data_IF_133642420822
#
_entry.id   IF_133642420822
#
_cell.length_a   1.000
_cell.length_b   1.000
_cell.length_c   1.000
_cell.angle_alpha   90.00
_cell.angle_beta   90.00
_cell.angle_gamma   90.00
#
_symmetry.space_group_name_H-M   'P 1'
#
loop_
_entity.id
_entity.type
_entity.pdbx_description
1 polymer ?
#
# COMPACT_ATOMS: atom_id res chain seq x y z
N UNK A 1 9.47 8.75 6.23
CA UNK A 1 9.15 9.18 5.12
C UNK A 1 10.27 8.44 4.52
N UNK A 2 11.88 8.40 5.15
CA UNK A 2 12.95 7.61 4.37
C UNK A 2 12.28 6.20 4.14
N UNK A 3 11.63 5.62 4.69
CA UNK A 3 11.46 4.05 4.19
C UNK A 3 10.48 4.25 3.13
N UNK A 4 9.32 5.44 2.95
CA UNK A 4 9.07 5.55 1.72
C UNK A 4 9.30 5.95 0.67
N UNK A 5 10.88 7.04 0.80
CA UNK A 5 12.17 7.07 -0.62
C UNK A 5 12.84 5.56 -0.44
N UNK A 6 13.09 4.87 -0.02
CA UNK A 6 13.47 3.84 -0.01
C UNK A 6 12.36 2.44 -1.37
N UNK A 7 10.78 3.38 -0.49
CA UNK A 7 10.02 2.09 -1.85
C UNK A 7 10.21 2.56 -2.85
N UNK A 8 9.87 3.91 -3.11
CA UNK A 8 10.25 5.02 -4.13
C UNK A 8 11.15 4.70 -4.84
N UNK A 9 12.48 4.26 -5.27
CA UNK A 9 13.73 4.04 -5.30
C UNK A 9 13.56 2.85 -5.47
N UNK A 10 13.24 1.67 -4.85
CA UNK A 10 13.27 -0.04 -4.95
C UNK A 10 12.00 -0.34 -6.23
N UNK A 11 11.11 0.87 -6.59
CA UNK A 11 10.08 0.11 -7.44
C UNK A 11 10.28 1.47 -8.55
N UNK A 12 11.19 2.04 -8.38
CA UNK A 12 11.17 3.28 -10.09
C UNK A 12 9.76 3.77 -9.51
N UNK A 13 9.57 4.54 -8.68
CA UNK A 13 8.16 5.30 -8.80
C UNK A 13 8.06 6.60 -8.52
N UNK A 14 7.67 7.70 -9.28
CA UNK A 14 7.74 9.56 -9.62
C UNK A 14 6.78 9.31 -8.30
N UNK A 15 7.20 10.92 -7.42
CA UNK A 15 6.61 11.39 -6.92
C UNK A 15 6.35 12.75 -6.96
N UNK A 16 5.55 13.51 -6.65
CA UNK A 16 5.43 15.17 -6.37
C UNK A 16 5.34 15.39 -5.05
N UNK A 17 5.11 17.48 -4.81
CA UNK A 17 5.37 17.75 -3.99
C UNK A 17 4.24 16.96 -2.27
N UNK A 18 3.26 16.52 -3.03
CA UNK A 18 2.17 15.69 -2.49
C UNK A 18 1.57 14.79 -2.22
N UNK A 19 2.22 13.68 -3.88
CA UNK A 19 2.03 12.37 -4.22
C UNK A 19 3.06 11.68 -4.53
N UNK A 20 2.76 10.41 -4.37
CA UNK A 20 3.25 9.10 -4.23
C UNK A 20 2.73 8.51 -5.91
N UNK A 21 3.36 8.42 -6.77
CA UNK A 21 2.96 8.32 -8.37
C UNK A 21 3.36 6.58 -8.87
N UNK A 22 2.24 5.73 -8.85
CA UNK A 22 2.09 4.04 -9.49
C UNK A 22 1.69 3.98 -10.54
N UNK A 23 2.97 3.73 -11.52
CA UNK A 23 2.42 3.19 -12.65
C UNK A 23 1.50 1.66 -12.23
N UNK A 24 0.42 1.58 -12.75
CA UNK A 24 -0.60 0.82 -12.72
C UNK A 24 -0.65 -0.58 -13.44
N UNK A 25 -0.43 0.10 -15.48
CA UNK A 25 -0.11 -0.89 -16.30
C UNK A 25 -0.51 0.03 -17.73
N UNK A 26 -0.80 -0.02 -18.68
CA UNK A 26 -0.80 1.31 -19.73
C UNK A 26 -0.10 2.54 -19.31
N UNK A 27 -1.55 3.24 -19.84
CA UNK A 27 -1.22 5.06 -19.26
C UNK A 27 -1.97 4.94 -18.17
N UNK A 28 -2.25 4.35 -17.24
CA UNK A 28 -2.67 4.81 -15.76
C UNK A 28 -2.01 4.53 -15.17
N UNK A 29 -1.79 5.56 -13.97
CA UNK A 29 -1.61 6.22 -12.95
C UNK A 29 -2.27 6.14 -11.67
N UNK A 30 -1.93 5.78 -10.55
CA UNK A 30 -2.04 5.64 -9.18
C UNK A 30 -1.44 6.75 -8.47
N UNK A 31 -2.42 7.95 -7.82
CA UNK A 31 -1.47 8.88 -6.88
C UNK A 31 -2.30 8.80 -5.62
N UNK A 32 -0.87 8.50 -4.56
CA UNK A 32 -0.90 8.14 -3.35
C UNK A 32 -0.93 9.54 -2.84
N UNK A 33 -1.64 9.76 -1.96
CA UNK A 33 -1.19 11.30 -0.91
C UNK A 33 0.03 10.65 0.21
N UNK A 34 0.85 11.64 0.01
CA UNK A 34 2.09 11.77 0.96
C UNK A 34 1.61 11.96 2.61
N UNK A 35 0.50 10.96 3.07
CA UNK A 35 0.32 11.36 4.60
C UNK A 35 1.22 10.24 5.46
N UNK A 36 1.44 10.30 6.86
CA UNK A 36 1.68 9.06 7.36
C UNK A 36 0.88 8.12 7.32
N UNK A 37 -0.50 8.07 7.61
CA UNK A 37 -1.57 7.09 7.66
C UNK A 37 -2.60 7.43 6.39
N UNK A 38 -3.33 6.30 6.05
CA UNK A 38 -4.32 6.59 5.38
C UNK A 38 -5.91 5.27 5.93
N UNK A 39 -6.77 6.17 5.71
CA UNK A 39 -7.87 5.83 6.49
C UNK A 39 -8.42 5.43 5.26
N UNK A 40 -9.01 3.76 5.74
CA UNK A 40 -9.79 2.57 4.38
C UNK A 40 -11.11 2.37 5.71
N UNK A 41 -12.29 2.77 4.82
CA UNK A 41 -13.44 3.21 5.51
C UNK A 41 -14.05 1.10 5.15
N UNK A 42 -14.54 0.61 5.71
CA UNK A 42 -15.06 -0.76 5.25
C UNK A 42 -16.21 -0.79 5.80
N UNK A 43 -16.75 0.11 6.58
CA UNK A 43 -18.48 0.13 6.89
C UNK A 43 -18.83 1.09 7.86
N UNK A 44 -19.56 1.82 8.32
CA UNK A 44 -19.90 2.90 8.98
C UNK A 44 -19.17 2.35 10.35
N UNK A 45 -18.79 1.55 10.81
CA UNK A 45 -18.46 1.58 12.23
C UNK A 45 -17.00 0.81 11.93
N UNK A 46 -16.34 0.79 10.96
CA UNK A 46 -15.49 -0.36 10.57
C UNK A 46 -14.42 0.61 9.80
N UNK A 47 -13.04 0.63 10.05
CA UNK A 47 -12.01 1.53 9.50
C UNK A 47 -11.04 1.05 9.77
N UNK A 48 -9.87 1.38 9.44
CA UNK A 48 -8.55 0.75 9.74
C UNK A 48 -7.10 1.73 8.78
N UNK A 49 -6.40 2.66 9.57
CA UNK A 49 -5.85 3.44 9.44
C UNK A 49 -4.33 2.51 9.06
N UNK A 50 -3.87 2.55 7.68
CA UNK A 50 -2.85 1.65 6.70
C UNK A 50 -1.23 2.67 6.92
N UNK A 51 -0.44 2.43 7.58
CA UNK A 51 0.44 3.29 7.02
C UNK A 51 0.89 3.09 5.53
N UNK A 52 1.30 4.46 4.87
CA UNK A 52 1.68 4.69 3.49
C UNK A 52 2.24 3.60 2.64
N UNK A 53 3.50 3.28 3.80
CA UNK A 53 4.15 1.65 3.20
C UNK A 53 3.27 0.40 2.35
N UNK A 54 2.46 0.23 3.60
CA UNK A 54 1.46 -0.88 2.96
C UNK A 54 0.71 -0.15 2.08
N UNK A 55 0.05 0.59 1.88
CA UNK A 55 -0.66 1.31 0.99
C UNK A 55 0.09 1.21 -0.83
N UNK A 56 0.97 1.60 -0.78
CA UNK A 56 1.91 1.65 -1.40
C UNK A 56 2.68 0.24 -2.25
N UNK A 57 2.59 -0.73 -1.19
CA UNK A 57 2.88 -2.09 -1.83
C UNK A 57 1.81 -2.89 -2.17
N UNK A 58 0.69 -2.74 -1.21
CA UNK A 58 -0.47 -3.16 -1.72
C UNK A 58 -0.88 -2.88 -3.14
N UNK A 59 -0.62 -1.65 -3.80
CA UNK A 59 -1.10 -0.67 -4.94
C UNK A 59 -0.37 -1.52 -5.88
N UNK A 60 1.23 -1.76 -5.60
CA UNK A 60 2.16 -2.18 -6.75
C UNK A 60 1.33 -4.00 -6.51
N UNK A 61 1.32 -4.74 -5.81
CA UNK A 61 1.35 -6.30 -5.76
C UNK A 61 0.10 -6.61 -6.16
N UNK A 62 -1.26 -5.37 -6.14
CA UNK A 62 -2.57 -5.96 -7.09
C UNK A 62 -2.96 -4.87 -7.75
N UNK A 63 -2.33 -4.42 -8.63
CA UNK A 63 -2.88 -2.84 -9.42
C UNK A 63 -4.46 -2.98 -9.96
N UNK A 64 -4.90 -3.92 -10.44
CA UNK A 64 -5.85 -4.45 -10.61
C UNK A 64 -6.85 -4.10 -9.59
N UNK A 65 -6.80 -4.40 -8.35
CA UNK A 65 -8.06 -4.49 -7.34
C UNK A 65 -8.14 -3.14 -6.59
N UNK A 66 -9.64 -2.63 -6.18
CA UNK A 66 -9.59 -1.76 -4.97
C UNK A 66 -8.79 -1.36 -4.11
N UNK A 67 -7.91 -0.48 -3.78
CA UNK A 67 -7.20 -0.27 -2.52
C UNK A 67 -7.52 -1.38 -1.22
N UNK A 68 -9.10 -1.25 -0.75
CA UNK A 68 -9.41 -2.06 0.37
C UNK A 68 -9.31 -3.30 -0.42
N UNK A 69 -9.68 -3.93 -1.15
CA UNK A 69 -9.45 -5.17 -1.11
C UNK A 69 -8.20 -5.75 -1.50
N UNK A 70 -7.08 -4.89 -2.14
CA UNK A 70 -5.71 -4.65 -2.07
C UNK A 70 -4.81 -5.33 -1.07
N UNK A 71 -5.08 -4.18 0.13
CA UNK A 71 -4.83 -4.04 1.56
C UNK A 71 -5.54 -4.80 2.37
N UNK A 72 -6.75 -5.52 2.33
CA UNK A 72 -7.23 -6.39 2.98
C UNK A 72 -6.19 -7.99 2.56
N UNK A 73 -6.33 -8.08 1.62
CA UNK A 73 -5.44 -9.20 0.85
C UNK A 73 -3.75 -9.35 1.62
N UNK A 74 -3.47 -8.15 1.22
CA UNK A 74 -1.84 -8.00 1.55
C UNK A 74 -1.36 -8.35 3.15
N UNK A 75 -2.27 -7.56 3.72
CA UNK A 75 -2.24 -8.08 5.47
C UNK A 75 -2.61 -8.85 5.82
N UNK A 76 -3.41 -9.82 5.11
CA UNK A 76 -3.97 -11.12 5.67
C UNK A 76 -2.63 -12.25 5.29
N UNK A 77 -2.15 -11.99 4.02
CA UNK A 77 -0.92 -12.89 3.76
C UNK A 77 0.16 -12.53 4.43
N UNK A 78 0.42 -11.25 5.04
CA UNK A 78 1.57 -10.81 6.17
C UNK A 78 1.11 -11.81 7.69
N UNK A 79 -0.12 -11.73 8.09
CA UNK A 79 -0.57 -12.64 9.45
C UNK A 79 -0.06 -13.92 9.47
N UNK A 80 -0.61 -14.75 7.76
CA UNK A 80 0.22 -16.27 7.52
C UNK A 80 1.21 -16.30 7.41
N UNK A 81 2.28 -14.83 6.97
CA UNK A 81 3.60 -15.33 6.90
C UNK A 81 4.82 -14.98 8.23
N UNK A 82 3.98 -14.52 9.00
CA UNK A 82 4.22 -14.14 10.31
C UNK A 82 4.08 -15.49 11.23
N UNK A 83 3.15 -16.24 11.40
CA UNK A 83 2.74 -17.19 12.13
C UNK A 83 3.11 -18.42 11.55
N UNK A 84 3.84 -18.47 10.35
CA UNK A 84 4.90 -19.54 9.75
C UNK A 84 6.09 -18.99 10.22
N UNK A 85 6.65 -18.47 10.32
CA UNK A 85 8.23 -17.45 11.20
C UNK A 85 7.83 -17.91 12.77
N UNK A 86 7.02 -18.29 13.16
CA UNK A 86 7.56 -18.31 14.66
C UNK A 86 7.94 -19.67 15.34
N UNK A 87 7.31 -20.54 14.41
CA UNK A 87 7.98 -22.06 14.86
C UNK A 87 9.34 -22.48 14.57
N UNK A 88 10.62 -21.56 14.66
CA UNK A 88 11.89 -22.62 14.82
C UNK A 88 12.99 -22.12 16.16
#
# INVERSE_FOLDING_TARGET
>A
MEEINELIQRYGLEEDGEHVIIPIGGNKRCFILKRRYIRVVYSETHYVDYPLTEVIEATIKYPELPLSEALYLFCGERKAETDENSEN
#
